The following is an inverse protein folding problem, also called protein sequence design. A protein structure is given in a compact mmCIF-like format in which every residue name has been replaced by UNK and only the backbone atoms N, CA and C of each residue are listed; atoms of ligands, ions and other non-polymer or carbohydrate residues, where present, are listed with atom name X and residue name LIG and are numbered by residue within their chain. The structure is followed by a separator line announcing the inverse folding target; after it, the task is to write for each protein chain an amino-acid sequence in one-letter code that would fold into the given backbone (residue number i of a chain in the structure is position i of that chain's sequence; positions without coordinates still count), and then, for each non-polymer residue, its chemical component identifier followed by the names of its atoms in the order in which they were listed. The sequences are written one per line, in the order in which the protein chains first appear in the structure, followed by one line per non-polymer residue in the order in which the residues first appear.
data_IF_417927976996
#
_entry.id   IF_417927976996
#
_cell.length_a   1.000
_cell.length_b   1.000
_cell.length_c   1.000
_cell.angle_alpha   90.00
_cell.angle_beta   90.00
_cell.angle_gamma   90.00
#
_symmetry.space_group_name_H-M   'P 1'
#
loop_
_entity.id
_entity.type
_entity.pdbx_description
1 polymer ?
#
# COMPACT_ATOMS: atom_id res chain seq x y z
N UNK A 1 -11.45 7.79 4.20
CA UNK A 1 -10.44 8.79 3.53
C UNK A 1 -10.35 7.52 2.17
N UNK A 2 -10.38 8.00 0.80
CA UNK A 2 -10.64 6.87 -0.16
C UNK A 2 -9.42 7.68 -1.01
N UNK A 3 -8.77 6.82 -1.75
CA UNK A 3 -7.93 7.25 -2.49
C UNK A 3 -7.87 6.40 -3.22
N UNK A 4 -7.23 6.04 -5.15
CA UNK A 4 -7.28 5.58 -6.04
C UNK A 4 -5.32 6.08 -6.86
N UNK A 5 -4.65 4.64 -6.72
CA UNK A 5 -3.26 5.04 -7.55
C UNK A 5 -2.79 3.42 -8.33
N UNK A 6 -2.25 4.12 -9.33
CA UNK A 6 -1.63 3.13 -10.30
C UNK A 6 -0.09 2.80 -9.92
N UNK A 7 0.56 1.60 -10.12
CA UNK A 7 1.87 1.60 -10.06
C UNK A 7 2.14 -0.15 -10.05
N UNK A 8 3.51 -0.53 -10.61
CA UNK A 8 4.19 -1.53 -10.74
C UNK A 8 4.37 -2.85 -9.41
N UNK A 9 3.65 -3.90 -8.87
CA UNK A 9 4.44 -4.62 -8.33
C UNK A 9 5.99 -4.94 -8.23
N UNK A 10 6.16 -4.60 -6.91
CA UNK A 10 7.79 -4.89 -6.94
C UNK A 10 8.01 -5.99 -5.84
N UNK A 11 9.30 -6.63 -6.10
CA UNK A 11 9.52 -7.87 -5.15
C UNK A 11 10.78 -7.01 -4.00
N UNK A 12 10.74 -7.42 -2.95
CA UNK A 12 11.66 -6.94 -1.97
C UNK A 12 12.67 -8.37 -1.55
N UNK A 13 13.75 -8.30 -1.91
CA UNK A 13 14.83 -9.37 -1.42
C UNK A 13 15.18 -9.27 -0.10
N UNK A 14 14.71 -9.31 1.07
CA UNK A 14 15.38 -9.70 2.09
C UNK A 14 15.01 -10.73 3.06
N UNK A 15 15.17 -10.80 4.32
CA UNK A 15 14.80 -12.24 5.11
C UNK A 15 12.88 -12.84 5.50
N UNK A 16 12.53 -11.60 4.94
CA UNK A 16 11.03 -12.03 4.60
C UNK A 16 10.94 -11.66 3.12
N UNK A 17 11.50 -12.39 2.68
CA UNK A 17 10.63 -11.55 0.86
C UNK A 17 8.87 -11.15 0.81
N UNK A 18 8.68 -10.33 0.03
CA UNK A 18 7.29 -9.82 0.48
C UNK A 18 7.15 -8.61 -1.02
N UNK A 19 6.04 -8.38 -1.48
CA UNK A 19 5.70 -7.72 -2.83
C UNK A 19 4.93 -6.35 -2.33
N UNK A 20 5.39 -5.31 -3.35
CA UNK A 20 4.53 -3.98 -2.90
C UNK A 20 4.19 -3.54 -3.63
N UNK A 21 3.29 -2.34 -3.74
CA UNK A 21 3.32 -0.86 -4.85
C UNK A 21 3.51 0.18 -3.28
N UNK A 22 4.17 1.36 -4.42
CA UNK A 22 4.85 2.27 -4.42
C UNK A 22 3.47 3.29 -4.36
N UNK A 23 3.22 4.40 -3.21
CA UNK A 23 2.53 5.43 -3.57
C UNK A 23 2.85 6.33 -4.29
N UNK A 24 2.33 7.00 -5.56
CA UNK A 24 2.93 8.16 -6.17
C UNK A 24 3.24 9.10 -5.05
N UNK A 25 4.27 10.02 -5.75
CA UNK A 25 4.43 11.35 -4.54
C UNK A 25 3.36 12.55 -4.79
N UNK A 26 2.50 12.20 -6.00
CA UNK A 26 1.18 12.99 -6.26
C UNK A 26 0.77 12.94 -5.14
N UNK A 27 0.12 11.38 -4.52
CA UNK A 27 -0.80 11.50 -3.10
C UNK A 27 -0.19 11.74 -1.64
N UNK A 28 1.47 11.86 -1.97
CA UNK A 28 1.92 11.99 -0.68
C UNK A 28 1.36 13.30 -0.25
N UNK A 29 1.33 14.17 -0.28
CA UNK A 29 0.53 15.45 0.53
C UNK A 29 -0.31 15.15 1.22
N UNK A 30 -1.46 14.63 0.66
CA UNK A 30 -2.87 14.59 2.01
C UNK A 30 -2.94 13.18 2.83
N UNK A 31 -1.69 12.38 2.36
CA UNK A 31 -1.57 11.31 3.31
C UNK A 31 -0.41 11.73 4.43
N UNK A 32 0.26 12.76 4.17
CA UNK A 32 1.05 13.58 5.46
C UNK A 32 0.72 14.50 5.82
N UNK A 33 -0.29 14.87 5.71
CA UNK A 33 -1.61 15.41 6.91
C UNK A 33 -2.07 14.92 7.75
N UNK A 34 -2.28 13.61 7.33
CA UNK A 34 -2.91 12.75 8.48
C UNK A 34 -2.35 11.79 9.59
N UNK A 35 -0.69 12.28 9.12
CA UNK A 35 0.36 11.07 9.91
C UNK A 35 0.16 11.65 11.32
N UNK A 36 0.19 13.18 11.67
CA UNK A 36 0.06 13.21 13.32
C UNK A 36 -0.89 12.64 14.14
N UNK A 37 -2.12 12.74 13.16
CA UNK A 37 -3.36 11.74 13.90
C UNK A 37 -3.69 10.15 14.15
N UNK A 38 -3.06 9.56 13.07
CA UNK A 38 -3.14 7.92 12.86
C UNK A 38 -2.23 7.21 13.52
N UNK A 39 -0.85 7.70 13.36
CA UNK A 39 0.64 7.00 14.06
C UNK A 39 1.07 6.87 15.22
N UNK A 40 1.00 6.19 15.89
CA UNK A 40 1.32 5.98 17.40
C UNK A 40 2.64 5.81 17.53
N UNK A 41 3.72 6.87 16.77
CA UNK A 41 4.92 6.92 16.61
C UNK A 41 5.37 6.30 15.83
N UNK A 42 5.37 5.46 15.14
CA UNK A 42 6.04 4.40 14.46
C UNK A 42 5.65 4.46 13.06
N UNK A 43 4.83 5.56 12.35
CA UNK A 43 4.68 5.89 11.05
C UNK A 43 3.94 5.52 10.15
N UNK A 44 3.94 3.67 10.66
CA UNK A 44 2.49 3.09 9.80
C UNK A 44 1.16 3.97 9.61
N UNK A 45 0.45 3.15 8.84
CA UNK A 45 -1.03 3.88 8.53
C UNK A 45 -2.12 2.32 8.17
N UNK A 46 -2.52 2.54 9.28
CA UNK A 46 -3.75 1.55 9.09
C UNK A 46 -5.03 1.34 7.84
N UNK A 47 -4.88 0.75 6.62
CA UNK A 47 -5.67 0.78 5.63
C UNK A 47 -6.43 -0.27 5.18
N UNK A 48 -7.67 -0.27 4.63
CA UNK A 48 -8.14 -1.02 3.91
C UNK A 48 -8.29 -1.13 2.74
N UNK A 49 -7.44 -1.93 1.73
CA UNK A 49 -6.90 -2.15 0.39
C UNK A 49 -7.76 -3.14 -0.43
N UNK A 50 -8.11 -2.30 -1.62
CA UNK A 50 -8.46 -3.07 -2.48
C UNK A 50 -7.65 -3.00 -4.00
N UNK A 51 -7.54 -4.40 -4.41
CA UNK A 51 -7.13 -4.58 -6.18
C UNK A 51 -8.14 -5.69 -6.68
N UNK A 52 -8.59 -5.47 -7.51
CA UNK A 52 -9.82 -5.81 -8.54
C UNK A 52 -10.60 -5.80 -7.44
N UNK A 53 -10.78 -7.42 -7.23
CA UNK A 53 -12.19 -8.13 -6.47
C UNK A 53 -11.91 -8.21 -5.15
N UNK A 54 -10.53 -8.23 -5.00
CA UNK A 54 -10.08 -8.50 -3.41
C UNK A 54 -9.58 -7.54 -2.38
N UNK A 55 -10.70 -7.61 -1.21
CA UNK A 55 -10.18 -6.74 -0.62
C UNK A 55 -9.54 -6.75 1.08
N UNK A 56 -8.62 -6.31 1.61
CA UNK A 56 -8.06 -6.93 2.48
C UNK A 56 -7.65 -5.06 3.57
N UNK A 57 -7.32 -5.66 4.75
CA UNK A 57 -7.21 -4.37 6.26
C UNK A 57 -5.41 -4.99 5.92
N UNK A 58 -4.62 -4.12 5.95
CA UNK A 58 -3.14 -3.89 6.65
C UNK A 58 -3.19 -2.65 6.79
N UNK A 59 -1.48 -2.66 6.88
CA UNK A 59 -0.87 -0.89 7.13
C UNK A 59 -0.06 -0.36 6.03
N UNK A 60 0.12 0.74 5.83
CA UNK A 60 1.16 1.42 4.73
C UNK A 60 2.48 1.97 5.65
N UNK A 61 3.75 1.31 4.97
CA UNK A 61 4.58 1.07 5.68
C UNK A 61 5.48 2.42 4.35
N UNK A 62 5.71 3.17 5.56
CA UNK A 62 6.98 4.59 5.27
C UNK A 62 8.15 3.82 4.49
N UNK A 63 8.59 4.46 3.77
CA UNK A 63 9.42 4.24 2.88
C UNK A 63 10.49 5.24 1.72
N UNK A 64 11.32 5.54 1.56
CA UNK A 64 12.03 6.40 0.79
C UNK A 64 11.54 8.15 1.12
N UNK A 65 10.60 8.37 1.83
CA UNK A 65 9.97 9.23 2.01
C UNK A 65 8.60 9.33 0.92
N UNK A 66 8.04 8.16 1.31
CA UNK A 66 6.87 7.36 0.40
C UNK A 66 5.90 6.69 1.00
N UNK A 67 5.02 6.39 0.82
CA UNK A 67 4.52 5.34 1.40
C UNK A 67 4.37 3.97 0.54
N UNK A 68 4.56 2.50 0.98
CA UNK A 68 3.92 1.49 0.43
C UNK A 68 3.13 0.68 0.71
N UNK A 69 2.27 0.02 0.31
CA UNK A 69 1.27 -1.20 0.54
C UNK A 69 1.64 -2.18 0.13
N UNK A 70 2.26 -3.10 1.23
CA UNK A 70 2.14 -4.43 1.16
C UNK A 70 1.11 -5.58 0.23
N UNK A 71 1.60 -6.32 -0.46
CA UNK A 71 0.70 -7.08 -1.28
C UNK A 71 0.51 -8.26 -0.72
N UNK A 72 -0.24 -9.11 -0.32
CA UNK A 72 -0.74 -10.43 0.36
C UNK A 72 -0.18 -11.51 -0.37
N UNK A 73 0.27 -13.02 -0.15
CA UNK A 73 0.43 -13.73 -1.18
C UNK A 73 -1.20 -14.21 -1.79
N UNK A 74 -1.96 -14.30 -0.82
CA UNK A 74 -3.17 -14.13 -0.99
C UNK A 74 -4.14 -13.96 -1.97
N UNK A 75 -3.71 -12.47 -2.12
CA UNK A 75 -4.54 -11.20 -2.80
C UNK A 75 -3.26 -11.71 -4.26
N UNK A 76 -2.42 -11.76 -4.31
CA UNK A 76 -1.55 -11.90 -5.61
C UNK A 76 -2.04 -13.32 -6.46
N UNK A 77 -2.53 -14.18 -5.84
CA UNK A 77 -2.91 -15.49 -6.36
C UNK A 77 -4.06 -15.59 -6.81
N UNK A 78 -5.00 -14.66 -6.03
CA UNK A 78 -6.90 -13.96 -6.26
C UNK A 78 -6.83 -13.60 -7.36
N UNK A 79 -6.20 -12.58 -7.47
CA UNK A 79 -6.16 -11.68 -8.61
C UNK A 79 -5.08 -12.40 -10.08
N UNK A 80 -4.19 -13.14 -9.63
CA UNK A 80 -3.19 -13.30 -10.53
C UNK A 80 -2.65 -12.39 -11.09
N UNK A 81 -1.67 -11.80 -9.72
CA UNK A 81 -0.31 -10.39 -9.80
C UNK A 81 0.55 -11.27 -9.96
N UNK A 82 1.78 -10.88 -10.61
CA UNK A 82 2.88 -10.78 -10.75
C UNK A 82 4.06 -9.75 -10.85
N UNK A 83 5.10 -10.23 -10.14
CA UNK A 83 6.44 -9.23 -10.47
C UNK A 83 6.03 -8.11 -12.08
N UNK A 84 6.30 -7.02 -11.71
CA UNK A 84 6.03 -6.19 -12.66
C UNK A 84 4.43 -5.71 -13.25
N UNK A 85 3.48 -6.34 -12.44
CA UNK A 85 2.67 -5.84 -13.13
C UNK A 85 2.33 -4.48 -12.48
N UNK A 86 1.81 -3.61 -13.47
CA UNK A 86 0.67 -2.41 -12.93
C UNK A 86 -1.04 -2.54 -12.28
N UNK A 87 -0.49 -2.29 -11.50
CA UNK A 87 -2.12 -2.40 -10.72
C UNK A 87 -2.39 -1.15 -10.16
N UNK A 88 -3.90 -1.38 -9.98
CA UNK A 88 -5.10 -0.28 -9.12
C UNK A 88 -4.87 -0.54 -7.90
N UNK A 89 -4.71 0.10 -7.06
CA UNK A 89 -4.79 0.26 -5.87
C UNK A 89 -5.88 0.92 -4.99
N UNK A 90 -7.17 0.90 -4.68
CA UNK A 90 -7.64 1.40 -3.63
C UNK A 90 -7.31 0.92 -2.58
N UNK A 91 -7.33 2.73 -1.79
CA UNK A 91 -7.26 2.53 -0.33
C UNK A 91 -8.03 3.68 0.59
N UNK A 92 -8.62 2.91 1.31
CA UNK A 92 -9.80 3.13 2.60
C UNK A 92 -8.83 3.47 3.95
N UNK A 93 -8.27 4.89 4.03
CA UNK A 93 -7.92 5.13 5.70
C UNK A 93 -8.43 4.81 6.67
N UNK A 94 -8.49 4.40 7.47
CA UNK A 94 -9.33 4.13 8.57
C UNK A 94 -8.72 5.12 9.66
N UNK A 95 -9.60 6.50 9.99
CA UNK A 95 -9.29 7.05 11.28
C UNK A 95 -9.79 6.53 12.44
#
# INVERSE_FOLDING_TARGET
MDFEFSGPIWFWKGPSPWYFVTIPPEQYGELKAILPMVTYGWGMIPARVRIGKTVWATALFPKDERYIVPIRASVRTAERLDEGDIVTVQLEIQL
#
